data_IF_710007609533
#
_entry.id   IF_710007609533
#
_cell.length_a   1.000
_cell.length_b   1.000
_cell.length_c   1.000
_cell.angle_alpha   90.00
_cell.angle_beta   90.00
_cell.angle_gamma   90.00
#
_symmetry.space_group_name_H-M   'P 1'
#
loop_
_entity.id
_entity.type
_entity.pdbx_description
1 polymer ?
#
# COMPACT_ATOMS: atom_id res chain seq x y z
N UNK A 1 8.50 -2.58 -16.81
CA UNK A 1 8.55 -2.16 -15.51
C UNK A 1 9.48 -3.00 -13.84
N UNK A 2 9.61 -2.36 -12.97
CA UNK A 2 9.97 -2.99 -11.89
C UNK A 2 9.46 -3.86 -11.19
N UNK A 3 10.22 -5.07 -10.90
CA UNK A 3 9.56 -5.62 -10.12
C UNK A 3 8.33 -5.31 -8.76
N UNK A 4 9.08 -3.95 -7.71
CA UNK A 4 8.55 -3.34 -6.72
C UNK A 4 7.22 -2.57 -7.39
N UNK A 5 7.36 -2.05 -8.17
CA UNK A 5 5.83 -1.59 -9.48
C UNK A 5 5.16 -1.80 -10.10
N UNK A 6 5.32 -3.29 -10.47
CA UNK A 6 4.30 -4.22 -10.83
C UNK A 6 3.61 -4.41 -9.38
N UNK A 7 4.29 -4.94 -8.18
CA UNK A 7 3.30 -5.67 -7.26
C UNK A 7 2.92 -3.83 -6.71
N UNK A 8 3.47 -2.97 -6.57
CA UNK A 8 2.04 -1.71 -6.34
C UNK A 8 1.09 -1.47 -7.56
N UNK A 9 1.17 -1.64 -8.76
CA UNK A 9 0.03 -1.64 -9.59
C UNK A 9 -0.99 -3.01 -9.52
N UNK A 10 -0.41 -3.62 -8.98
CA UNK A 10 -1.72 -4.99 -8.66
C UNK A 10 -2.36 -4.65 -7.28
N UNK A 11 -1.38 -3.97 -6.47
CA UNK A 11 -2.16 -4.07 -4.87
C UNK A 11 -3.50 -2.87 -5.33
N UNK A 12 -2.90 -1.51 -6.00
CA UNK A 12 -3.86 -0.68 -6.70
C UNK A 12 -5.24 -1.18 -7.30
N UNK A 13 -4.95 -2.38 -8.44
CA UNK A 13 -5.99 -3.12 -9.13
C UNK A 13 -6.82 -4.69 -8.60
N UNK A 14 -6.59 -5.03 -7.32
CA UNK A 14 -7.24 -5.73 -7.14
C UNK A 14 -8.18 -5.56 -6.28
N UNK A 15 -9.52 -5.60 -6.90
CA UNK A 15 -10.81 -5.47 -6.00
C UNK A 15 -11.14 -6.02 -4.60
N UNK A 16 -11.39 -5.33 -3.88
CA UNK A 16 -12.06 -5.87 -2.89
C UNK A 16 -13.61 -5.78 -2.54
N UNK A 17 -14.43 -6.84 -2.31
CA UNK A 17 -15.79 -6.90 -2.83
C UNK A 17 -16.73 -5.36 -1.36
N UNK A 18 -17.45 -5.12 -1.96
CA UNK A 18 -18.18 -4.16 -1.42
C UNK A 18 -17.26 -2.59 -0.91
N UNK A 19 -16.02 -2.95 -1.12
CA UNK A 19 -15.55 -1.50 -0.64
C UNK A 19 -15.18 -0.63 -2.36
N UNK A 20 -15.10 0.51 -2.27
CA UNK A 20 -14.36 1.13 -3.61
C UNK A 20 -12.76 0.98 -3.53
N UNK A 21 -12.58 0.45 -4.88
CA UNK A 21 -11.50 0.52 -5.38
C UNK A 21 -10.25 1.63 -5.06
N UNK A 22 -10.01 2.31 -4.05
CA UNK A 22 -9.25 3.31 -4.49
C UNK A 22 -8.22 3.25 -2.69
N UNK A 23 -6.95 3.54 -2.58
CA UNK A 23 -6.50 3.52 -1.65
C UNK A 23 -5.48 4.61 -1.52
N UNK A 24 -5.53 5.43 -0.23
CA UNK A 24 -5.04 6.54 0.39
C UNK A 24 -3.30 6.39 0.44
N UNK A 25 -2.44 7.22 0.72
CA UNK A 25 -0.99 7.06 0.57
C UNK A 25 -0.55 6.15 1.38
N UNK A 26 -1.54 6.42 3.16
CA UNK A 26 -0.98 5.85 3.94
C UNK A 26 -1.10 4.31 4.00
N UNK A 27 -2.44 4.15 2.92
CA UNK A 27 -2.97 2.73 3.58
C UNK A 27 -1.95 2.13 2.20
N UNK A 28 -1.70 2.48 1.13
CA UNK A 28 -0.18 1.88 0.04
C UNK A 28 0.45 1.85 0.73
N UNK A 29 1.43 2.98 1.57
CA UNK A 29 2.38 2.52 2.30
C UNK A 29 2.45 1.45 3.46
N UNK A 30 1.72 1.20 3.97
CA UNK A 30 1.57 -0.23 5.01
C UNK A 30 1.12 -1.10 4.26
N UNK A 31 0.35 -1.35 3.36
CA UNK A 31 0.01 -2.84 2.24
C UNK A 31 1.87 -2.56 2.08
N UNK A 32 2.23 -2.15 1.50
CA UNK A 32 3.41 -2.23 1.07
C UNK A 32 4.71 -2.78 1.72
N UNK A 33 4.44 -2.60 2.99
CA UNK A 33 5.18 -2.66 3.95
C UNK A 33 4.95 -3.93 4.36
N UNK A 34 3.36 -4.09 4.66
CA UNK A 34 3.28 -5.59 5.10
C UNK A 34 3.19 -6.64 4.34
N UNK A 35 3.28 -6.33 3.44
CA UNK A 35 3.39 -7.37 1.98
C UNK A 35 5.16 -7.66 2.09
N UNK A 36 5.96 -6.53 2.32
CA UNK A 36 7.39 -6.84 2.46
C UNK A 36 7.79 -7.83 3.81
N UNK A 37 7.01 -8.18 4.65
CA UNK A 37 7.22 -8.52 6.13
C UNK A 37 6.48 -10.23 5.78
N UNK A 38 5.32 -9.96 5.72
CA UNK A 38 4.74 -11.01 5.23
C UNK A 38 5.11 -12.47 4.41
N UNK A 39 5.92 -11.74 3.09
CA UNK A 39 6.45 -12.27 1.94
C UNK A 39 7.74 -12.84 2.22
N UNK A 40 8.76 -11.90 2.81
CA UNK A 40 9.82 -12.24 3.00
C UNK A 40 10.73 -11.78 1.49
N UNK A 41 10.36 -10.56 1.40
CA UNK A 41 10.72 -9.70 -0.10
C UNK A 41 11.76 -9.22 0.37
N UNK A 42 13.08 -9.86 -0.09
CA UNK A 42 14.65 -9.09 -0.15
C UNK A 42 14.55 -8.27 -1.08
N UNK A 43 13.81 -8.23 -2.39
CA UNK A 43 14.56 -7.06 -3.37
C UNK A 43 13.20 -6.74 -3.10
N UNK A 44 12.74 -5.30 -2.03
CA UNK A 44 11.49 -4.66 -2.41
C UNK A 44 11.93 -3.23 -1.88
N UNK A 45 10.87 -2.85 -1.41
CA UNK A 45 10.95 -1.33 -1.01
C UNK A 45 11.79 -1.00 0.69
N UNK A 46 12.96 -0.55 0.48
CA UNK A 46 13.64 -0.38 1.58
C UNK A 46 11.97 0.85 2.83
N UNK A 47 12.18 -0.20 3.71
CA UNK A 47 11.19 1.10 4.64
C UNK A 47 11.94 1.52 6.33
N UNK A 48 11.68 2.77 6.73
CA UNK A 48 12.55 3.68 7.66
C UNK A 48 11.48 3.84 9.02
N UNK A 49 11.72 4.22 10.21
CA UNK A 49 10.88 4.75 10.66
C UNK A 49 10.54 6.32 10.78
N UNK A 50 9.36 6.10 10.86
CA UNK A 50 8.89 7.75 10.50
C UNK A 50 7.90 8.00 11.18
N UNK A 51 7.07 9.55 10.77
CA UNK A 51 6.07 10.50 11.76
C UNK A 51 4.65 8.95 12.15
N UNK A 52 4.55 8.36 11.09
CA UNK A 52 3.53 7.33 11.00
C UNK A 52 3.95 6.15 10.85
N UNK A 53 5.19 5.77 11.29
CA UNK A 53 5.50 4.08 11.60
C UNK A 53 6.35 3.99 10.33
N UNK A 54 6.39 2.93 9.89
CA UNK A 54 7.37 2.58 8.26
C UNK A 54 7.16 3.29 6.91
N UNK A 55 8.17 3.76 6.60
CA UNK A 55 7.93 4.73 5.38
C UNK A 55 9.20 4.26 4.29
N UNK A 56 8.58 4.25 3.04
CA UNK A 56 10.07 4.68 1.94
C UNK A 56 9.21 5.46 0.94
N UNK A 57 10.38 6.40 0.70
CA UNK A 57 9.64 7.54 -0.37
C UNK A 57 10.14 6.66 -1.56
N UNK A 58 10.69 5.65 -1.90
CA UNK A 58 10.51 4.84 -3.39
C UNK A 58 9.35 4.69 -3.64
N UNK A 59 8.00 4.69 -2.50
CA UNK A 59 7.24 4.53 -2.55
C UNK A 59 6.14 5.71 -3.36
N UNK A 60 6.42 6.89 -2.94
CA UNK A 60 6.12 7.98 -3.37
C UNK A 60 6.52 8.30 -5.01
N UNK A 61 7.77 7.46 -5.46
CA UNK A 61 8.15 7.91 -6.84
C UNK A 61 7.89 6.81 -7.85
N UNK A 62 7.51 5.61 -6.99
CA UNK A 62 6.89 4.95 -7.93
C UNK A 62 5.71 5.04 -8.48
N UNK A 63 5.11 5.52 -7.11
CA UNK A 63 3.07 6.15 -7.44
C UNK A 63 3.22 7.29 -8.63
N UNK A 64 4.32 8.33 -8.26
CA UNK A 64 4.11 9.38 -9.61
C UNK A 64 4.48 9.00 -10.83
N UNK A 65 5.61 7.57 -10.80
CA UNK A 65 5.90 7.39 -12.42
C UNK A 65 4.76 6.56 -12.63
N UNK A 66 4.20 6.02 -12.29
CA UNK A 66 2.54 4.91 -12.81
C UNK A 66 1.67 6.05 -12.78
N UNK A 67 1.49 7.26 -12.12
CA UNK A 67 0.39 8.14 -12.00
C UNK A 67 1.11 9.31 -14.09
N UNK A 68 2.25 9.25 -14.21
CA UNK A 68 2.74 9.81 -15.11
C UNK A 68 2.82 8.96 -16.18
N UNK A 69 2.67 7.62 -15.95
CA UNK A 69 2.62 6.58 -17.20
C UNK A 69 0.64 6.13 -17.73
N UNK A 70 -0.15 7.21 -16.53
CA UNK A 70 -1.34 6.99 -16.55
C UNK A 70 -2.07 5.90 -16.59
N UNK A 71 -1.26 4.61 -15.93
CA UNK A 71 -1.60 3.62 -14.88
C UNK A 71 -2.67 3.43 -13.83
N UNK A 72 -2.56 4.54 -12.96
CA UNK A 72 -3.38 5.15 -12.42
C UNK A 72 -3.54 6.65 -12.15
N UNK A 73 -4.22 6.92 -11.35
CA UNK A 73 -5.30 8.19 -11.54
C UNK A 73 -5.88 8.48 -9.97
N UNK A 74 -5.60 10.03 -9.63
CA UNK A 74 -5.79 10.24 -8.57
C UNK A 74 -7.20 11.34 -8.10
N UNK A 75 -7.73 10.93 -7.20
CA UNK A 75 -8.76 11.62 -6.62
C UNK A 75 -8.80 12.54 -5.56
N UNK A 76 -8.61 13.92 -5.75
CA UNK A 76 -8.63 15.05 -4.38
C UNK A 76 -9.89 14.68 -3.42
N UNK A 77 -9.34 14.95 -2.09
CA UNK A 77 -9.92 15.12 -0.97
C UNK A 77 -10.49 16.05 -0.70
N UNK A 78 -11.06 17.13 0.39
CA UNK A 78 -11.23 18.69 0.69
C UNK A 78 -10.65 17.96 1.74
N UNK A 79 -9.90 17.54 1.97
CA UNK A 79 -8.73 17.38 3.43
C UNK A 79 -7.12 18.14 3.10
N UNK A 80 -7.17 17.64 1.64
CA UNK A 80 -5.95 18.21 0.80
C UNK A 80 -4.94 17.18 0.38
N UNK A 81 -5.44 16.18 0.95
CA UNK A 81 -4.66 14.29 0.13
C UNK A 81 -5.30 14.00 -0.71
N UNK A 82 -5.02 12.89 -1.42
CA UNK A 82 -5.37 12.19 -2.64
C UNK A 82 -6.03 10.65 -2.24
N UNK A 83 -6.47 10.10 -3.02
CA UNK A 83 -7.04 8.71 -3.14
C UNK A 83 -6.70 8.58 -4.51
N UNK A 84 -5.43 7.00 -4.85
CA UNK A 84 -5.11 6.41 -6.03
C UNK A 84 -6.45 5.46 -6.39
N UNK A 85 -6.42 5.08 -7.28
CA UNK A 85 -7.50 4.41 -8.06
C UNK A 85 -6.96 3.96 -9.49
N UNK A 86 -6.52 3.07 -9.84
CA UNK A 86 -6.71 2.28 -11.48
C UNK A 86 -7.26 3.37 -12.94
N UNK A 87 -6.38 3.28 -13.70
CA UNK A 87 -7.03 3.41 -14.80
C UNK A 87 -7.73 2.67 -15.63
N UNK A 88 -8.36 2.87 -16.62
CA UNK A 88 -8.52 1.42 -17.94
C UNK A 88 -6.79 1.00 -18.29
N UNK A 89 -6.61 2.00 -18.63
CA UNK A 89 -4.75 1.84 -19.31
C UNK A 89 -4.25 0.52 -17.76
N UNK A 90 -4.06 1.28 -16.72
CA UNK A 90 -3.46 0.38 -15.63
C UNK A 90 -4.35 -1.08 -15.89
N UNK A 91 -5.57 -1.09 -15.82
CA UNK A 91 -6.37 -2.60 -15.34
C UNK A 91 -5.72 -3.29 -16.88
N UNK A 92 -5.45 -3.09 -18.28
CA UNK A 92 -5.03 -4.25 -19.00
C UNK A 92 -3.55 -4.31 -18.61
N UNK A 93 -3.32 -3.53 -18.37
CA UNK A 93 -1.34 -3.68 -17.73
C UNK A 93 -1.43 -4.60 -16.45
N UNK A 94 -2.30 -4.61 -15.94
CA UNK A 94 -1.95 -4.95 -14.21
C UNK A 94 -2.90 -6.73 -14.48
N UNK A 95 -3.92 -6.42 -15.69
CA UNK A 95 -4.25 -8.26 -15.63
C UNK A 95 -3.24 -9.15 -16.62
N UNK A 96 -2.07 -7.99 -17.35
CA UNK A 96 -0.82 -9.01 -17.74
C UNK A 96 -0.28 -9.63 -16.71
N UNK A 97 0.10 -8.53 -15.66
CA UNK A 97 0.30 -9.00 -14.57
C UNK A 97 0.56 -9.98 -13.86
N UNK A 98 -1.35 -9.68 -13.29
CA UNK A 98 -1.86 -11.01 -12.26
C UNK A 98 -1.77 -12.31 -12.99
N UNK A 99 -2.21 -12.65 -14.57
CA UNK A 99 -2.29 -13.76 -15.58
C UNK A 99 -0.85 -14.13 -15.36
N UNK A 100 0.28 -13.75 -15.05
CA UNK A 100 1.73 -14.04 -15.02
C UNK A 100 1.78 -14.47 -13.53
N UNK A 101 1.14 -14.34 -12.33
CA UNK A 101 1.95 -14.42 -10.69
C UNK A 101 0.63 -15.69 -10.32
N UNK A 102 1.38 -16.15 -9.35
CA UNK A 102 1.41 -17.17 -8.62
C UNK A 102 -0.05 -16.69 -7.79
N UNK A 103 -1.53 -17.46 -7.74
CA UNK A 103 -2.24 -17.66 -7.00
C UNK A 103 -1.91 -17.00 -5.64
N UNK A 104 -0.48 -17.82 -4.77
CA UNK A 104 -0.55 -17.73 -3.71
C UNK A 104 -0.33 -16.28 -3.35
N UNK A 105 0.33 -15.89 -4.15
CA UNK A 105 0.31 -14.24 -4.52
C UNK A 105 -0.31 -13.29 -4.21
N UNK A 106 -1.25 -13.64 -5.27
CA UNK A 106 -2.72 -12.89 -5.27
C UNK A 106 -3.02 -12.66 -4.00
N UNK A 107 -3.71 -13.90 -3.68
CA UNK A 107 -3.99 -14.17 -2.08
C UNK A 107 -3.64 -13.25 -1.12
N UNK A 108 -2.49 -13.54 -1.23
CA UNK A 108 -1.70 -12.49 -0.04
C UNK A 108 -1.74 -10.91 -0.16
N UNK A 109 -1.83 -10.72 -1.47
CA UNK A 109 -2.53 -8.90 -1.75
C UNK A 109 -3.25 -9.01 -1.43
N UNK A 110 -4.99 -9.83 -1.78
CA UNK A 110 -6.04 -9.60 -1.33
C UNK A 110 -5.84 -9.46 0.56
N UNK A 111 -5.53 -10.54 0.92
CA UNK A 111 -5.47 -10.67 2.52
C UNK A 111 -4.93 -9.22 2.98
N UNK A 112 -3.70 -8.81 2.38
CA UNK A 112 -2.93 -7.55 3.12
C UNK A 112 -4.09 -6.12 2.60
N UNK A 113 -4.63 -5.91 1.43
CA UNK A 113 -5.26 -4.76 1.08
C UNK A 113 -6.68 -5.37 1.95
N UNK A 114 -7.38 -6.40 2.09
CA UNK A 114 -8.54 -6.48 2.97
C UNK A 114 -8.13 -5.97 4.88
N UNK A 115 -6.79 -6.38 5.23
CA UNK A 115 -6.53 -5.92 6.34
C UNK A 115 -6.36 -4.23 6.92
N UNK A 116 -5.56 -3.93 5.48
CA UNK A 116 -5.19 -2.13 5.79
C UNK A 116 -6.94 -1.72 5.41
N UNK A 117 -7.52 -2.18 4.35
CA UNK A 117 -8.45 -1.32 3.89
C UNK A 117 -10.05 -1.25 5.32
N UNK A 118 -9.79 -2.71 6.24
CA UNK A 118 -11.07 -2.68 7.41
C UNK A 118 -10.57 -2.10 8.53
N UNK A 119 -9.22 -1.46 8.56
CA UNK A 119 -8.66 -0.75 9.77
C UNK A 119 -8.84 0.79 9.48
N UNK A 120 -9.20 1.52 10.60
CA UNK A 120 -9.53 3.05 10.32
C UNK A 120 -7.92 3.43 10.62
N UNK A 121 -7.51 4.82 10.60
CA UNK A 121 -5.74 5.05 10.72
C UNK A 121 -5.09 4.58 12.05
N UNK A 122 -6.16 4.54 13.19
CA UNK A 122 -5.61 4.60 14.50
C UNK A 122 -5.39 3.49 14.00
N UNK A 123 -6.47 2.06 13.99
CA UNK A 123 -6.34 0.72 14.30
C UNK A 123 -4.76 0.22 13.63
N UNK A 124 -4.77 0.74 12.09
CA UNK A 124 -3.68 0.46 11.24
C UNK A 124 -2.13 0.76 11.75
N UNK A 125 -2.53 1.61 12.82
CA UNK A 125 -0.81 2.05 13.08
C UNK A 125 -0.54 1.19 14.26
N UNK A 126 -1.81 0.90 15.04
CA UNK A 126 -1.77 0.23 16.49
C UNK A 126 -1.02 -1.23 15.83
N UNK A 127 -2.31 -2.11 14.72
CA UNK A 127 -1.69 -2.99 14.59
C UNK A 127 -0.39 -3.71 14.45
N UNK A 128 0.22 -2.05 13.39
CA UNK A 128 1.89 -1.89 12.64
C UNK A 128 2.81 -2.31 14.26
N UNK A 129 2.37 -1.28 15.12
CA UNK A 129 3.37 -0.85 16.10
C UNK A 129 3.17 -1.89 16.94
N UNK A 130 2.70 -2.66 17.41
CA UNK A 130 2.46 -4.03 18.16
C UNK A 130 3.31 -5.46 17.60
N UNK A 131 3.26 -5.19 15.93
CA UNK A 131 4.29 -6.49 15.56
C UNK A 131 5.34 -5.88 15.09
N UNK A 132 5.66 -4.38 14.92
CA UNK A 132 6.98 -4.03 14.23
C UNK A 132 7.43 -2.97 15.09
N UNK A 133 7.71 -2.43 16.46
CA UNK A 133 7.82 -1.74 17.20
C UNK A 133 8.87 -0.96 16.78
N UNK A 134 10.19 -1.48 16.31
CA UNK A 134 11.10 -0.45 15.90
C UNK A 134 10.57 0.45 14.77
N UNK A 135 9.55 0.22 14.04
CA UNK A 135 9.43 1.27 13.10
C UNK A 135 8.17 2.25 13.87
N UNK A 136 7.81 2.49 14.85
CA UNK A 136 7.08 3.15 15.98
C UNK A 136 8.24 4.44 16.65
N UNK A 137 9.42 4.37 16.83
CA UNK A 137 10.22 5.03 17.13
C UNK A 137 10.58 6.79 17.03
N UNK A 138 10.23 6.70 15.64
CA UNK A 138 10.18 8.18 15.10
C UNK A 138 8.36 8.80 15.25
N UNK A 139 7.63 7.76 15.42
CA UNK A 139 5.93 8.16 15.36
C UNK A 139 5.56 9.68 16.23
N UNK A 140 5.23 10.33 15.40
CA UNK A 140 4.53 11.55 16.37
C UNK A 140 3.15 11.17 17.00
N UNK A 141 2.91 10.07 16.72
CA UNK A 141 1.31 9.51 17.34
C UNK A 141 1.46 8.17 18.31
N UNK A 142 1.17 8.70 19.60
CA UNK A 142 1.46 7.58 20.77
C UNK A 142 0.30 7.00 20.93
N UNK A 143 0.37 5.92 20.50
CA UNK A 143 -1.21 5.31 20.63
C UNK A 143 -1.44 4.38 21.89
N UNK A 144 -0.21 4.04 23.15
CA UNK A 144 -0.51 3.72 24.47
C UNK A 144 -1.46 4.78 25.22
N UNK A 145 -1.54 6.48 24.49
CA UNK A 145 -2.56 7.67 25.18
C UNK A 145 -3.64 7.48 24.62
N UNK A 146 -4.24 6.84 24.12
CA UNK A 146 -5.82 6.50 23.17
C UNK A 146 -6.05 5.10 23.68
N UNK A 147 -6.79 5.25 24.87
CA UNK A 147 -7.66 4.77 25.50
C UNK A 147 -9.52 4.65 25.37
#
# INVERSE_FOLDING_TARGET
MKKREKRLLELIYLPIEAVKNMMSPIQIMKAMFLMKQELNLSEFYEFKPYLYGPCSFDIYFDLSDLDKKGLIDTIPTLQGWKYYKITEKGKIVAKEFIGEEDRIVIDKILEVKKKVLSKSFLELLRYIYERYPEYAKNSIINIGAIK
#
